data_IF_143897444013
#
_entry.id   IF_143897444013
#
_cell.length_a   1.000
_cell.length_b   1.000
_cell.length_c   1.000
_cell.angle_alpha   90.00
_cell.angle_beta   90.00
_cell.angle_gamma   90.00
#
_symmetry.space_group_name_H-M   'P 1'
#
loop_
_entity.id
_entity.type
_entity.pdbx_description
1 polymer ?
#
# COMPACT_ATOMS: atom_id res chain seq x y z
N UNK A 1 8.82 27.64 -37.42
CA UNK A 1 7.19 27.13 -37.42
C UNK A 1 7.52 25.67 -38.11
N UNK A 2 9.10 24.82 -38.22
CA UNK A 2 9.09 23.88 -38.81
C UNK A 2 9.84 22.59 -37.77
N UNK A 3 10.17 23.00 -37.02
CA UNK A 3 11.04 22.82 -35.48
C UNK A 3 9.82 21.80 -35.24
N UNK A 4 8.71 22.31 -34.51
CA UNK A 4 7.48 21.85 -33.47
C UNK A 4 7.01 20.55 -34.93
N UNK A 5 7.05 20.10 -35.64
CA UNK A 5 6.73 19.33 -36.52
C UNK A 5 7.32 18.14 -36.28
N UNK A 6 8.81 17.95 -35.62
CA UNK A 6 9.89 16.57 -35.81
C UNK A 6 9.90 16.65 -34.13
N UNK A 7 8.88 17.09 -33.01
CA UNK A 7 9.12 16.35 -31.85
C UNK A 7 7.31 15.19 -31.69
N UNK A 8 6.74 15.31 -33.26
CA UNK A 8 5.17 14.68 -33.01
C UNK A 8 5.67 12.95 -33.46
N UNK A 9 6.77 12.63 -33.54
CA UNK A 9 6.92 11.47 -34.33
C UNK A 9 8.29 10.26 -33.42
N UNK A 10 8.07 10.56 -32.19
CA UNK A 10 8.64 9.92 -31.16
C UNK A 10 7.74 8.27 -31.43
N UNK A 11 7.46 7.26 -32.60
CA UNK A 11 6.37 6.40 -32.06
C UNK A 11 6.65 5.68 -31.05
N UNK A 12 5.08 5.95 -30.60
CA UNK A 12 4.44 5.00 -29.27
C UNK A 12 4.50 4.03 -29.92
N UNK A 13 5.63 3.28 -30.00
CA UNK A 13 5.46 1.53 -29.96
C UNK A 13 4.10 1.51 -29.26
N UNK A 14 3.03 1.06 -29.59
CA UNK A 14 2.09 0.00 -29.03
C UNK A 14 3.06 -1.03 -28.68
N UNK A 15 4.00 -1.16 -27.86
CA UNK A 15 3.99 -2.69 -26.64
C UNK A 15 2.54 -2.89 -26.61
N UNK A 16 1.96 -3.62 -27.17
CA UNK A 16 1.15 -5.51 -26.47
C UNK A 16 1.66 -5.51 -25.09
N UNK A 17 0.93 -4.75 -23.81
CA UNK A 17 1.08 -5.10 -22.73
C UNK A 17 0.95 -6.54 -22.22
N UNK A 18 1.48 -7.18 -22.85
CA UNK A 18 2.22 -8.55 -22.10
C UNK A 18 1.42 -8.36 -20.62
N UNK A 19 0.20 -8.53 -20.49
CA UNK A 19 -0.90 -8.48 -19.11
C UNK A 19 -0.15 -9.19 -17.95
N UNK A 20 1.57 -9.51 -17.96
CA UNK A 20 1.91 -9.97 -17.02
C UNK A 20 1.70 -9.41 -15.52
N UNK A 21 1.68 -10.32 -14.25
CA UNK A 21 0.92 -10.10 -13.19
C UNK A 21 2.14 -9.25 -12.37
N UNK A 22 2.05 -7.81 -12.61
CA UNK A 22 2.95 -6.54 -11.65
C UNK A 22 3.25 -6.99 -10.36
N UNK A 23 3.74 -8.01 -10.07
CA UNK A 23 4.34 -8.58 -8.91
C UNK A 23 5.59 -8.29 -8.88
N UNK A 24 5.78 -7.62 -7.96
CA UNK A 24 7.74 -7.01 -7.79
C UNK A 24 8.65 -8.24 -6.95
N UNK A 25 8.32 -8.87 -6.68
CA UNK A 25 8.92 -10.04 -5.84
C UNK A 25 9.75 -10.72 -6.62
N UNK A 26 10.85 -11.97 -6.58
CA UNK A 26 11.88 -12.60 -7.21
C UNK A 26 10.43 -13.85 -7.16
N UNK A 27 9.35 -13.92 -7.61
CA UNK A 27 8.44 -15.13 -7.49
C UNK A 27 8.99 -15.91 -9.06
N UNK A 28 9.45 -17.13 -9.22
CA UNK A 28 9.52 -18.04 -10.43
C UNK A 28 7.73 -17.36 -10.98
N UNK A 29 7.55 -17.13 -11.89
CA UNK A 29 6.31 -16.72 -12.69
C UNK A 29 5.46 -18.27 -12.99
N UNK A 30 5.94 -19.25 -12.46
CA UNK A 30 5.04 -20.56 -12.41
C UNK A 30 4.20 -20.74 -11.89
N UNK A 31 2.90 -20.86 -12.37
CA UNK A 31 1.72 -21.26 -11.24
C UNK A 31 1.94 -22.45 -10.80
N UNK A 32 1.48 -22.14 -9.87
CA UNK A 32 1.44 -23.51 -8.32
C UNK A 32 -0.07 -24.07 -8.35
N UNK A 33 0.06 -25.60 -8.60
CA UNK A 33 -1.19 -26.28 -8.90
C UNK A 33 -1.76 -26.54 -7.66
N UNK A 34 -2.93 -25.99 -7.13
CA UNK A 34 -4.29 -26.61 -5.92
C UNK A 34 -3.56 -25.54 -5.23
N UNK A 35 -3.14 -24.07 -5.66
CA UNK A 35 -3.23 -22.83 -5.03
C UNK A 35 -4.54 -22.53 -4.24
N UNK A 36 -4.90 -21.95 -3.00
CA UNK A 36 -6.15 -21.16 -2.84
C UNK A 36 -6.79 -19.99 -3.92
N UNK A 37 -5.41 -19.49 -4.11
CA UNK A 37 -6.07 -18.54 -5.48
C UNK A 37 -6.50 -18.91 -6.38
N UNK A 38 -5.53 -20.07 -7.46
CA UNK A 38 -5.93 -20.83 -8.22
C UNK A 38 -7.64 -21.58 -8.04
N UNK A 39 -7.66 -21.87 -6.85
CA UNK A 39 -9.07 -22.47 -6.65
C UNK A 39 -10.34 -21.55 -6.51
N UNK A 40 -9.96 -20.34 -6.02
CA UNK A 40 -10.82 -19.19 -6.28
C UNK A 40 -11.00 -18.54 -7.65
N UNK A 41 -10.24 -18.75 -8.44
CA UNK A 41 -10.17 -18.45 -9.35
C UNK A 41 -11.05 -19.01 -10.46
N UNK A 42 -10.77 -20.18 -10.23
CA UNK A 42 -11.74 -21.41 -11.29
C UNK A 42 -13.10 -21.54 -10.67
N UNK A 43 -13.16 -21.13 -9.37
CA UNK A 43 -14.66 -20.76 -9.03
C UNK A 43 -15.55 -19.71 -9.26
N UNK A 44 -14.94 -18.52 -9.80
CA UNK A 44 -15.27 -17.61 -10.10
C UNK A 44 -15.28 -17.65 -11.54
N UNK A 45 -15.12 -18.15 -12.08
CA UNK A 45 -14.71 -18.17 -14.11
C UNK A 45 -13.73 -17.16 -14.27
N UNK A 46 -12.67 -17.12 -13.39
CA UNK A 46 -11.73 -15.77 -13.78
C UNK A 46 -10.61 -16.20 -14.19
N UNK A 47 -9.47 -15.60 -14.85
CA UNK A 47 -8.41 -15.99 -15.65
C UNK A 47 -7.46 -16.29 -14.39
N UNK A 48 -6.49 -17.15 -14.16
CA UNK A 48 -5.17 -17.45 -14.06
C UNK A 48 -4.02 -16.85 -14.85
N UNK A 49 -3.30 -15.72 -14.67
CA UNK A 49 -2.42 -15.63 -15.49
C UNK A 49 -1.07 -15.51 -14.52
N UNK A 50 -0.05 -16.47 -14.40
CA UNK A 50 1.06 -16.60 -13.51
C UNK A 50 0.86 -16.71 -12.26
N UNK A 51 0.92 -15.39 -11.24
CA UNK A 51 0.52 -15.12 -9.34
C UNK A 51 -0.75 -14.51 -9.73
N UNK A 52 -1.64 -14.51 -10.64
CA UNK A 52 -2.59 -13.25 -10.84
C UNK A 52 -3.87 -14.35 -11.05
N UNK A 53 -5.01 -14.04 -10.25
CA UNK A 53 -5.90 -14.29 -10.52
C UNK A 53 -6.67 -13.06 -11.33
N UNK A 54 -6.95 -12.99 -12.37
CA UNK A 54 -7.62 -12.04 -13.05
C UNK A 54 -9.09 -12.14 -13.51
N UNK A 55 -9.91 -11.12 -13.13
CA UNK A 55 -11.70 -10.59 -13.83
C UNK A 55 -11.87 -9.54 -14.04
N UNK A 56 -12.06 -9.73 -15.35
CA UNK A 56 -12.69 -8.70 -16.47
C UNK A 56 -11.55 -7.59 -16.20
N UNK A 57 -10.10 -7.90 -16.61
CA UNK A 57 -8.67 -7.35 -16.20
C UNK A 57 -8.21 -6.44 -15.47
N UNK A 58 -9.50 -6.73 -14.06
CA UNK A 58 -8.91 -6.70 -12.70
C UNK A 58 -8.26 -7.41 -12.15
N UNK A 59 -6.88 -7.31 -11.31
CA UNK A 59 -6.86 -8.42 -10.50
C UNK A 59 -7.00 -8.87 -8.51
N UNK A 60 -8.13 -9.58 -8.85
CA UNK A 60 -8.63 -10.23 -7.92
C UNK A 60 -8.15 -11.47 -6.60
N UNK A 61 -6.95 -11.63 -7.28
CA UNK A 61 -6.55 -12.68 -6.27
C UNK A 61 -4.48 -12.46 -6.66
N UNK A 62 -3.68 -13.18 -5.44
CA UNK A 62 -2.26 -12.88 -5.86
C UNK A 62 -1.91 -14.36 -5.20
N UNK A 63 -1.20 -15.04 -5.87
CA UNK A 63 -0.49 -16.12 -4.92
C UNK A 63 1.16 -15.84 -5.27
N UNK A 64 1.54 -15.33 -3.82
CA UNK A 64 3.10 -14.93 -3.61
C UNK A 64 4.09 -16.16 -2.54
N UNK A 65 3.16 -17.54 -2.71
CA UNK A 65 4.27 -18.75 -2.40
C UNK A 65 5.35 -18.97 -2.92
N UNK A 66 6.42 -18.76 -1.35
CA UNK A 66 7.91 -18.86 -2.16
C UNK A 66 8.33 -18.28 -2.89
N UNK A 67 7.83 -17.24 -2.74
CA UNK A 67 8.63 -15.77 -3.08
C UNK A 67 9.61 -14.95 -2.73
N UNK A 68 10.31 -15.55 -1.48
CA UNK A 68 11.35 -15.05 -0.36
C UNK A 68 10.78 -13.78 -0.10
N UNK A 69 9.11 -13.26 -0.07
CA UNK A 69 8.35 -12.48 0.74
C UNK A 69 9.08 -12.37 2.44
N UNK A 70 9.84 -11.00 2.42
CA UNK A 70 9.90 -11.01 4.07
C UNK A 70 8.76 -9.74 3.74
N UNK A 71 9.02 -8.76 3.63
CA UNK A 71 7.88 -7.45 4.24
C UNK A 71 7.28 -6.99 2.97
N UNK A 72 5.96 -7.20 3.06
CA UNK A 72 4.85 -6.87 1.52
C UNK A 72 4.63 -5.64 1.74
N UNK A 73 4.81 -5.22 0.41
CA UNK A 73 4.44 -4.39 -0.66
C UNK A 73 3.71 -4.52 -1.80
N UNK A 74 2.36 -4.35 -1.56
CA UNK A 74 1.03 -4.30 -2.40
C UNK A 74 0.57 -2.77 -2.72
N UNK A 75 1.47 -1.72 -2.05
CA UNK A 75 1.24 -0.23 -1.87
C UNK A 75 0.09 0.18 -3.41
N UNK A 76 0.86 -0.31 -4.71
CA UNK A 76 0.08 -0.11 -5.90
C UNK A 76 -1.49 -0.24 -6.57
N UNK A 77 -1.95 0.79 -6.98
CA UNK A 77 -2.98 1.02 -6.98
C UNK A 77 -3.97 -0.49 -7.99
N UNK A 78 -3.02 -0.93 -9.00
CA UNK A 78 -3.99 -2.25 -9.21
C UNK A 78 -4.24 -3.42 -8.65
N UNK A 79 -3.83 -3.50 -6.89
CA UNK A 79 -4.10 -4.26 -5.94
C UNK A 79 -5.44 -4.28 -5.02
N UNK A 80 -6.19 -2.80 -4.98
CA UNK A 80 -7.07 -2.59 -4.69
C UNK A 80 -8.53 -3.31 -4.89
N UNK A 81 -8.37 -4.01 -6.01
CA UNK A 81 -9.48 -5.03 -5.62
C UNK A 81 -9.09 -6.61 -5.74
N UNK A 82 -8.06 -6.83 -4.85
CA UNK A 82 -7.64 -7.77 -4.32
C UNK A 82 -8.82 -8.13 -3.23
N UNK A 83 -9.23 -9.62 -3.25
CA UNK A 83 -9.97 -10.58 -2.64
C UNK A 83 -9.20 -11.86 -2.01
N UNK A 84 -8.49 -12.35 -2.65
CA UNK A 84 -7.75 -13.20 -2.08
C UNK A 84 -5.89 -12.99 -2.36
N UNK A 85 -5.29 -13.35 -1.15
CA UNK A 85 -3.68 -12.74 -1.05
C UNK A 85 -3.39 -14.22 -0.26
N UNK A 86 -2.16 -14.54 -1.33
CA UNK A 86 -1.79 -16.35 -0.26
C UNK A 86 -0.12 -15.44 -0.19
N UNK A 87 0.11 -15.58 1.32
CA UNK A 87 1.44 -15.50 1.32
C UNK A 87 2.28 -16.77 2.57
N UNK A 88 1.63 -17.89 2.23
CA UNK A 88 2.33 -19.19 2.48
C UNK A 88 4.08 -19.11 2.27
N UNK A 89 4.30 -20.42 2.86
CA UNK A 89 5.61 -20.76 2.43
C UNK A 89 6.71 -19.58 2.23
N UNK A 90 6.61 -18.14 3.05
CA UNK A 90 7.82 -17.00 3.00
C UNK A 90 8.06 -17.27 4.47
N UNK A 91 9.13 -16.62 4.77
CA UNK A 91 10.05 -16.50 5.64
C UNK A 91 9.66 -15.14 6.28
N UNK A 92 8.31 -15.11 6.47
CA UNK A 92 7.60 -13.90 7.60
C UNK A 92 7.87 -14.28 9.12
N UNK A 93 8.73 -12.84 9.43
CA UNK A 93 8.50 -12.63 10.74
C UNK A 93 7.34 -12.84 11.84
N UNK A 94 6.51 -11.76 11.20
CA UNK A 94 5.54 -10.90 11.42
C UNK A 94 4.64 -10.20 9.99
N UNK A 95 3.94 -10.31 10.26
CA UNK A 95 2.85 -9.29 9.25
C UNK A 95 2.01 -8.32 10.08
N UNK A 96 2.25 -6.73 9.61
CA UNK A 96 1.57 -5.78 10.03
C UNK A 96 0.42 -5.23 9.37
N UNK A 97 -0.79 -4.96 10.76
CA UNK A 97 -1.86 -3.92 9.28
C UNK A 97 -1.38 -2.97 8.62
N UNK A 98 -0.27 -2.10 9.06
CA UNK A 98 0.31 -1.39 8.26
C UNK A 98 0.53 -1.74 6.40
N UNK A 99 0.82 -3.14 6.59
CA UNK A 99 1.14 -3.59 5.08
C UNK A 99 -0.04 -3.82 4.47
N UNK A 100 -1.39 -4.26 4.75
CA UNK A 100 -2.33 -4.57 4.20
C UNK A 100 -2.99 -3.11 4.12
N UNK A 101 -2.67 -1.94 4.24
CA UNK A 101 -3.54 -0.89 3.81
C UNK A 101 -3.80 -0.76 2.14
N UNK A 102 -5.00 -0.23 2.21
CA UNK A 102 -5.30 0.12 1.03
C UNK A 102 -6.00 -1.16 0.25
N UNK A 103 -5.87 -2.53 0.85
CA UNK A 103 -6.41 -3.98 0.63
C UNK A 103 -8.13 -4.06 0.73
N UNK A 104 -8.96 -3.15 0.72
CA UNK A 104 -10.20 -2.68 1.47
C UNK A 104 -11.54 -3.90 1.05
N UNK A 105 -10.78 -5.14 0.12
CA UNK A 105 -11.62 -6.10 -0.65
C UNK A 105 -11.16 -7.36 -0.02
N UNK A 106 -10.31 -7.40 0.58
CA UNK A 106 -9.28 -8.58 0.69
C UNK A 106 -10.01 -9.53 1.99
N UNK A 107 -11.02 -10.63 1.57
CA UNK A 107 -11.63 -11.53 2.17
C UNK A 107 -10.99 -13.17 2.50
N UNK A 108 -10.01 -12.97 1.62
CA UNK A 108 -9.31 -14.53 1.95
C UNK A 108 -7.79 -14.03 2.02
N UNK A 109 -7.06 -14.20 3.23
CA UNK A 109 -5.92 -13.95 3.14
C UNK A 109 -5.28 -15.48 3.75
N UNK A 110 -3.98 -15.99 3.34
CA UNK A 110 -3.52 -17.15 3.70
C UNK A 110 -1.92 -16.63 4.27
N UNK A 111 -1.42 -17.37 5.59
CA UNK A 111 -0.41 -16.82 6.40
C UNK A 111 0.20 -18.02 6.65
N UNK A 112 1.92 -18.23 6.67
CA UNK A 112 2.91 -18.88 7.54
C UNK A 112 1.84 -19.00 8.72
N UNK A 113 2.21 -21.11 9.53
CA UNK A 113 1.86 -21.51 10.46
C UNK A 113 2.18 -20.44 11.86
N UNK A 114 2.80 -19.96 11.84
CA UNK A 114 3.46 -18.85 13.04
C UNK A 114 2.98 -17.82 13.26
N UNK A 115 2.67 -17.37 12.06
CA UNK A 115 2.02 -15.67 11.96
C UNK A 115 0.80 -15.49 11.73
N UNK A 116 0.33 -14.79 12.74
CA UNK A 116 -1.03 -14.54 13.20
C UNK A 116 -2.08 -13.66 12.41
N UNK A 117 -3.39 -13.75 12.56
CA UNK A 117 -3.82 -12.56 11.41
C UNK A 117 -3.54 -11.63 11.84
N UNK A 118 -2.86 -10.68 10.96
CA UNK A 118 -2.83 -8.87 11.88
C UNK A 118 -4.24 -8.53 11.84
N UNK A 119 -4.19 -7.22 13.08
CA UNK A 119 -5.16 -6.90 13.83
C UNK A 119 -6.23 -8.21 14.59
N UNK A 120 -6.16 -9.25 14.48
CA UNK A 120 -7.05 -10.65 14.70
C UNK A 120 -8.68 -10.47 14.49
N UNK A 121 -9.25 -10.53 15.96
CA UNK A 121 -10.62 -11.04 15.56
C UNK A 121 -11.39 -9.49 15.29
N UNK A 122 -10.33 -8.33 15.92
CA UNK A 122 -11.17 -7.31 15.33
C UNK A 122 -11.16 -6.65 13.75
N UNK A 123 -10.15 -7.31 13.18
CA UNK A 123 -9.61 -7.20 11.60
C UNK A 123 -10.60 -8.53 11.05
N UNK A 124 -10.57 -9.18 11.51
CA UNK A 124 -11.19 -10.59 10.87
C UNK A 124 -12.46 -11.16 11.40
N UNK A 125 -13.61 -11.95 10.68
CA UNK A 125 -14.43 -12.59 11.48
C UNK A 125 -14.06 -13.29 11.56
N UNK A 126 -13.59 -14.31 11.20
CA UNK A 126 -13.18 -15.72 11.22
C UNK A 126 -11.60 -15.75 10.87
N UNK A 127 -10.97 -16.78 12.19
CA UNK A 127 -9.52 -16.72 12.58
C UNK A 127 -9.22 -18.22 12.71
N UNK A 128 -8.85 -18.74 11.58
CA UNK A 128 -8.36 -20.14 11.90
C UNK A 128 -6.90 -20.58 11.66
N UNK A 129 -6.37 -21.39 12.85
CA UNK A 129 -5.14 -22.05 12.66
C UNK A 129 -4.71 -23.84 12.29
N UNK A 130 -4.19 -23.85 11.52
CA UNK A 130 -3.62 -25.21 11.38
C UNK A 130 -2.80 -25.52 11.16
N UNK A 131 -2.28 -27.04 11.12
CA UNK A 131 -1.01 -27.42 11.18
C UNK A 131 -0.21 -26.83 10.59
N UNK A 132 -0.65 -26.47 9.11
CA UNK A 132 0.19 -26.17 8.07
C UNK A 132 0.13 -24.04 7.77
N UNK A 133 -0.56 -23.64 7.93
CA UNK A 133 -1.17 -22.60 7.90
C UNK A 133 -2.30 -21.48 8.77
N UNK A 134 -2.05 -20.28 8.69
CA UNK A 134 -2.99 -19.57 9.60
C UNK A 134 -3.96 -18.59 8.21
N UNK A 135 -5.28 -19.05 8.18
CA UNK A 135 -6.17 -18.91 7.65
C UNK A 135 -7.16 -17.34 8.05
N UNK A 136 -7.36 -16.05 7.71
CA UNK A 136 -8.16 -15.10 7.85
C UNK A 136 -9.23 -14.79 7.33
N UNK A 137 -10.18 -14.95 7.43
CA UNK A 137 -11.61 -14.97 6.12
C UNK A 137 -12.53 -13.68 6.70
N UNK A 138 -12.90 -12.57 5.91
CA UNK A 138 -13.94 -12.11 5.87
C UNK A 138 -13.68 -10.40 6.53
N UNK A 139 -13.19 -10.31 6.22
CA UNK A 139 -12.36 -8.30 6.60
C UNK A 139 -13.43 -8.13 7.46
N UNK A 140 -13.10 -7.57 8.26
CA UNK A 140 -14.22 -6.30 9.48
C UNK A 140 -13.75 -5.10 9.02
N UNK A 141 -15.05 -4.00 9.25
CA UNK A 141 -14.85 -2.70 9.09
C UNK A 141 -14.29 -2.06 10.61
N UNK A 142 -13.03 -2.06 11.13
CA UNK A 142 -12.62 -1.17 12.27
C UNK A 142 -13.65 -0.40 12.58
N UNK A 143 -14.27 0.58 12.25
CA UNK A 143 -14.68 2.31 12.01
C UNK A 143 -16.11 1.11 12.77
N UNK A 144 -16.65 0.42 12.17
CA UNK A 144 -17.97 -0.16 12.80
C UNK A 144 -17.98 -1.60 14.13
N UNK A 145 -16.70 -2.24 13.43
CA UNK A 145 -16.33 -3.57 14.53
C UNK A 145 -16.02 -2.56 15.90
N UNK A 146 -15.08 -1.93 16.03
CA UNK A 146 -14.94 -1.46 17.37
C UNK A 146 -15.45 -0.12 17.93
N UNK A 147 -16.29 0.46 16.91
CA UNK A 147 -16.90 1.73 17.12
C UNK A 147 -16.92 3.19 17.34
N UNK A 148 -15.58 3.31 16.58
CA UNK A 148 -14.31 4.10 17.06
C UNK A 148 -14.76 5.52 16.36
N UNK A 149 -15.06 6.38 17.57
CA UNK A 149 -15.40 7.38 17.82
C UNK A 149 -14.35 8.25 17.32
N UNK A 150 -14.23 9.73 16.32
CA UNK A 150 -12.90 10.46 15.79
C UNK A 150 -13.04 11.41 17.49
N UNK A 151 -13.93 11.44 18.42
CA UNK A 151 -13.84 12.45 19.36
C UNK A 151 -14.91 13.82 18.64
N UNK A 152 -15.02 14.71 20.17
CA UNK A 152 -15.85 15.64 19.78
C UNK A 152 -15.20 17.17 19.41
N UNK A 153 -15.60 18.18 18.46
CA UNK A 153 -16.43 18.17 17.65
C UNK A 153 -16.40 16.96 16.34
N UNK A 154 -17.68 16.56 16.11
CA UNK A 154 -17.82 16.11 14.73
C UNK A 154 -17.82 15.66 13.64
N UNK A 155 -16.69 16.46 13.64
CA UNK A 155 -15.71 17.47 12.38
C UNK A 155 -14.60 16.42 11.92
N UNK A 156 -14.45 15.12 12.25
CA UNK A 156 -13.98 13.82 11.67
C UNK A 156 -14.53 12.77 11.54
N UNK A 157 -14.35 12.33 10.87
CA UNK A 157 -15.25 10.98 9.96
C UNK A 157 -13.88 9.52 10.19
N UNK A 158 -14.19 8.58 11.24
CA UNK A 158 -13.93 7.53 10.82
C UNK A 158 -13.52 6.96 9.17
N UNK A 159 -12.26 6.60 8.93
CA UNK A 159 -12.17 5.23 7.52
C UNK A 159 -11.37 4.77 7.61
N UNK A 160 -12.07 3.49 7.05
CA UNK A 160 -11.59 2.21 6.74
C UNK A 160 -10.37 2.32 6.02
N UNK A 161 -9.35 1.57 6.48
CA UNK A 161 -8.05 1.76 5.60
C UNK A 161 -7.80 0.33 5.12
N UNK A 162 -8.32 -0.83 5.25
CA UNK A 162 -8.04 -2.44 5.09
C UNK A 162 -7.52 -3.04 6.55
N UNK A 163 -7.51 -4.27 6.75
CA UNK A 163 -7.28 -5.16 7.81
C UNK A 163 -6.79 -4.45 8.79
N UNK A 164 -7.93 -4.18 10.03
CA UNK A 164 -7.26 -3.69 11.48
C UNK A 164 -6.88 -2.07 11.48
N UNK A 165 -7.24 -1.62 10.34
CA UNK A 165 -6.57 -0.50 10.08
C UNK A 165 -7.90 0.52 9.81
N UNK A 166 -7.83 1.54 10.87
CA UNK A 166 -8.37 2.65 10.77
C UNK A 166 -7.89 3.78 10.94
N UNK A 167 -8.77 5.29 10.35
CA UNK A 167 -8.11 6.62 10.64
C UNK A 167 -9.04 7.52 10.92
N UNK A 168 -8.93 8.78 11.61
CA UNK A 168 -9.98 9.73 11.41
C UNK A 168 -9.55 10.91 10.89
N UNK A 169 -10.43 10.74 9.87
CA UNK A 169 -10.00 12.01 8.89
C UNK A 169 -11.27 12.96 8.79
N UNK A 170 -10.45 14.63 9.16
CA UNK A 170 -11.03 15.64 8.88
C UNK A 170 -12.51 15.43 7.95
N UNK A 171 -13.67 16.11 8.15
CA UNK A 171 -14.36 16.62 7.32
C UNK A 171 -14.08 17.25 5.96
N UNK A 172 -14.69 17.66 4.98
CA UNK A 172 -14.35 18.68 4.15
C UNK A 172 -14.15 19.98 5.05
N UNK A 173 -13.51 21.16 4.58
CA UNK A 173 -13.09 22.40 5.09
C UNK A 173 -12.86 22.56 7.05
N UNK A 174 -12.16 21.17 7.22
CA UNK A 174 -11.61 21.30 8.73
C UNK A 174 -10.68 20.16 8.55
N UNK A 175 -9.37 20.99 9.29
CA UNK A 175 -8.06 20.59 9.36
C UNK A 175 -7.57 20.83 10.64
N UNK A 176 -6.44 20.24 10.87
CA UNK A 176 -5.16 20.33 11.94
C UNK A 176 -5.39 19.26 12.91
N UNK A 177 -5.24 19.47 14.08
CA UNK A 177 -5.37 17.98 15.20
C UNK A 177 -6.83 18.30 15.64
N UNK A 178 -7.09 17.07 15.67
CA UNK A 178 -8.52 16.54 15.96
C UNK A 178 -9.69 17.39 14.98
N UNK A 179 -8.77 18.08 13.79
CA UNK A 179 -10.02 18.99 13.12
C UNK A 179 -10.86 19.87 13.57
N UNK A 180 -10.37 20.54 14.41
CA UNK A 180 -10.98 22.24 15.22
C UNK A 180 -10.40 22.91 14.57
N UNK A 181 -10.34 23.21 12.87
CA UNK A 181 -10.01 24.56 12.48
C UNK A 181 -10.61 24.03 11.14
N UNK A 182 -11.60 25.17 10.88
CA UNK A 182 -12.22 25.41 9.82
C UNK A 182 -11.97 26.39 8.58
N UNK A 183 -12.30 25.91 7.79
CA UNK A 183 -11.52 26.66 6.19
C UNK A 183 -10.60 25.62 5.72
N UNK A 184 -9.45 26.25 4.58
CA UNK A 184 -8.69 25.50 4.21
C UNK A 184 -7.33 25.76 4.99
N UNK A 185 -6.63 24.28 5.09
CA UNK A 185 -5.10 24.53 5.39
C UNK A 185 -4.28 25.27 4.81
N UNK A 186 -4.13 26.59 5.17
CA UNK A 186 -3.09 27.70 4.59
C UNK A 186 -1.68 26.86 3.75
N UNK A 187 -1.43 26.33 3.26
CA UNK A 187 -0.51 25.10 2.71
C UNK A 187 0.82 26.24 2.23
N UNK A 188 0.24 27.62 1.53
CA UNK A 188 0.94 28.71 1.10
C UNK A 188 1.82 28.84 2.22
N UNK A 189 1.15 29.41 3.52
CA UNK A 189 2.02 30.10 4.36
C UNK A 189 3.29 29.40 4.92
N UNK A 190 2.21 27.90 5.43
CA UNK A 190 3.21 27.20 6.08
C UNK A 190 4.04 26.46 5.53
N UNK A 191 4.70 26.32 4.09
CA UNK A 191 5.35 26.04 3.35
C UNK A 191 6.41 27.03 3.43
N UNK A 192 6.15 27.93 2.94
CA UNK A 192 7.27 29.11 2.72
C UNK A 192 7.89 29.78 3.82
N UNK A 193 6.98 29.07 5.22
CA UNK A 193 7.74 29.28 6.56
C UNK A 193 8.62 28.22 7.02
N UNK A 194 8.49 27.40 6.22
CA UNK A 194 9.89 25.90 6.41
C UNK A 194 10.51 26.38 5.24
N UNK A 195 10.61 26.43 4.48
CA UNK A 195 11.48 26.95 2.95
C UNK A 195 12.48 27.66 3.44
N UNK A 196 11.87 28.89 3.95
CA UNK A 196 12.87 30.31 3.37
C UNK A 196 13.78 30.12 4.33
N UNK A 197 13.15 29.47 5.46
CA UNK A 197 14.38 29.45 6.92
C UNK A 197 15.66 28.37 6.37
N UNK A 198 14.71 27.37 6.11
CA UNK A 198 15.81 26.10 4.88
C UNK A 198 16.59 27.00 4.19
N UNK A 199 16.44 27.20 3.22
CA UNK A 199 17.49 28.05 2.31
C UNK A 199 18.63 29.06 3.17
N UNK A 200 18.10 30.11 3.80
CA UNK A 200 18.61 30.89 4.38
C UNK A 200 19.98 30.26 4.91
N UNK A 201 19.53 28.75 6.09
CA UNK A 201 20.20 28.39 6.61
C UNK A 201 21.53 27.42 6.02
N UNK A 202 20.88 27.28 4.72
CA UNK A 202 21.87 26.40 3.76
C UNK A 202 23.01 27.03 3.26
N UNK A 203 22.35 28.51 3.12
CA UNK A 203 23.03 28.99 2.41
C UNK A 203 23.88 29.73 3.48
N UNK A 204 23.75 29.70 4.19
CA UNK A 204 24.49 30.30 5.61
C UNK A 204 25.56 29.08 5.87
N UNK A 205 25.10 27.98 6.44
CA UNK A 205 26.14 26.86 6.67
C UNK A 205 26.92 26.30 5.56
N UNK A 206 26.82 26.61 4.34
CA UNK A 206 27.77 26.64 3.09
C UNK A 206 29.00 27.21 3.04
N UNK A 207 28.44 29.06 3.72
CA UNK A 207 29.25 29.92 3.61
C UNK A 207 30.55 29.42 5.06
N UNK A 208 29.21 29.12 5.83
CA UNK A 208 31.09 28.80 7.17
C UNK A 208 31.45 27.45 6.35
N UNK A 209 30.91 26.42 6.26
CA UNK A 209 31.34 25.10 6.04
C UNK A 209 32.29 25.40 5.15
N UNK A 210 32.27 25.75 3.51
CA UNK A 210 32.91 26.09 2.78
C UNK A 210 34.22 26.91 2.71
N UNK A 211 34.57 27.68 3.79
CA UNK A 211 35.58 28.89 4.25
C UNK A 211 36.34 27.30 5.35
N UNK A 212 36.16 26.56 5.88
CA UNK A 212 37.01 25.36 6.68
C UNK A 212 37.52 25.14 6.19
N UNK A 213 36.78 24.39 4.89
CA UNK A 213 37.90 23.37 3.47
C UNK A 213 38.65 23.97 2.66
N UNK A 214 38.50 25.36 2.83
CA UNK A 214 39.48 26.47 2.08
C UNK A 214 40.92 26.96 3.17
N UNK A 215 40.58 26.58 4.31
CA UNK A 215 41.58 26.63 5.81
C UNK A 215 42.31 25.61 6.33
N UNK A 216 42.18 24.49 5.77
CA UNK A 216 42.46 23.24 5.40
C UNK A 216 43.52 23.16 5.12
N UNK A 217 43.26 23.61 3.91
CA UNK A 217 44.29 23.29 2.74
C UNK A 217 45.72 24.45 2.68
N UNK A 218 45.47 25.56 3.72
CA UNK A 218 46.57 26.16 3.44
C UNK A 218 47.26 26.17 5.01
N UNK A 219 47.54 24.94 5.09
CA UNK A 219 48.16 24.49 6.59
C UNK A 219 49.51 23.52 5.82
#
# INVERSE_FOLDING_TARGET
MILIILFLSLSIYSASAQNDCPVQYTCNNTMFNESEVENYCKEHDSLMNGRCCISNTTIIGVDLRFCGVTQLNITQPVFSQVEILDLRDNEYEKLTPEELVNLLELNYLYLPQHIPCPGGHSAWNITNKDHNMTSCFNQLNPCESLNISCGEPDNAKCHHLGPGTAKCICNPEHFGYKCLNDGEFPVTIFTSSVIGPTIVLSIALWFIQGRDAYRSINI
#
